data_IF_065903976527
#
_entry.id   IF_065903976527
#
_cell.length_a   1.000
_cell.length_b   1.000
_cell.length_c   1.000
_cell.angle_alpha   90.00
_cell.angle_beta   90.00
_cell.angle_gamma   90.00
#
_symmetry.space_group_name_H-M   'P 1'
#
loop_
_entity.id
_entity.type
_entity.pdbx_description
1 polymer ?
#
# COMPACT_ATOMS: atom_id res chain seq x y z
N UNK A 1 -1.98 30.87 7.76
CA UNK A 1 -0.71 28.94 7.73
C UNK A 1 -0.76 28.17 6.65
N UNK A 2 -0.54 28.85 4.93
CA UNK A 2 -0.52 28.14 4.37
C UNK A 2 0.70 27.79 2.83
N UNK A 3 2.19 28.17 3.72
CA UNK A 3 2.33 28.60 2.77
C UNK A 3 3.82 28.02 3.36
N UNK A 4 4.43 27.19 4.02
CA UNK A 4 5.41 26.45 4.45
C UNK A 4 5.16 24.64 3.91
N UNK A 5 4.54 24.51 3.11
CA UNK A 5 4.32 22.88 2.21
C UNK A 5 4.60 22.61 0.98
N UNK A 6 4.90 23.33 0.11
CA UNK A 6 5.21 23.51 -1.24
C UNK A 6 6.17 23.04 -1.92
N UNK A 7 7.28 23.47 -0.43
CA UNK A 7 8.74 22.52 -1.24
C UNK A 7 9.13 21.31 -1.03
N UNK A 8 8.00 20.38 -0.69
CA UNK A 8 7.79 18.93 -0.42
C UNK A 8 7.01 18.21 -1.47
N UNK A 9 5.83 19.34 -1.94
CA UNK A 9 5.09 18.65 -2.85
C UNK A 9 5.01 18.63 -4.01
N UNK A 10 6.19 18.49 -5.26
CA UNK A 10 6.51 18.32 -6.20
C UNK A 10 6.71 16.81 -6.43
N UNK A 11 7.73 16.16 -5.66
CA UNK A 11 7.96 14.96 -5.42
C UNK A 11 6.81 14.10 -5.04
N UNK A 12 6.06 14.48 -4.18
CA UNK A 12 4.88 13.69 -3.91
C UNK A 12 3.42 13.48 -4.57
N UNK A 13 3.61 14.60 -5.83
CA UNK A 13 2.38 14.73 -6.94
C UNK A 13 2.50 13.49 -7.72
N UNK A 14 3.87 13.45 -8.29
CA UNK A 14 4.37 12.38 -9.18
C UNK A 14 3.88 10.44 -8.60
N UNK A 15 4.06 10.49 -7.18
CA UNK A 15 4.27 9.33 -6.55
C UNK A 15 2.30 8.89 -6.27
N UNK A 16 1.70 9.87 -5.76
CA UNK A 16 -0.14 10.00 -6.05
C UNK A 16 -0.35 9.25 -7.17
N UNK A 17 0.52 10.25 -8.22
CA UNK A 17 -0.15 10.24 -9.46
C UNK A 17 -0.01 8.80 -9.72
N UNK A 18 1.06 8.48 -9.66
CA UNK A 18 1.51 6.81 -9.83
C UNK A 18 0.78 5.90 -9.17
N UNK A 19 0.37 6.02 -7.89
CA UNK A 19 -0.23 4.96 -7.68
C UNK A 19 -1.92 4.85 -7.67
N UNK A 20 -2.22 6.38 -8.03
CA UNK A 20 -3.41 6.15 -8.73
C UNK A 20 -3.73 5.52 -9.92
N UNK A 21 -2.98 5.87 -10.91
CA UNK A 21 -3.04 4.84 -12.16
C UNK A 21 -2.83 3.97 -11.97
N UNK A 22 -1.79 2.86 -10.83
CA UNK A 22 -2.11 1.45 -10.66
C UNK A 22 -3.34 1.15 -9.99
N UNK A 23 -3.99 1.65 -9.34
CA UNK A 23 -5.24 1.28 -8.32
C UNK A 23 -6.21 1.35 -9.99
N UNK A 24 -6.48 2.29 -10.48
CA UNK A 24 -7.45 2.28 -11.67
C UNK A 24 -7.30 1.65 -12.65
N UNK A 25 -5.96 0.88 -12.84
CA UNK A 25 -5.59 0.02 -13.84
C UNK A 25 -6.00 -1.45 -12.98
N UNK A 26 -5.49 -1.70 -12.01
CA UNK A 26 -5.95 -2.60 -11.25
C UNK A 26 -7.70 -2.94 -11.35
N UNK A 27 -8.54 -2.21 -11.08
CA UNK A 27 -10.06 -2.17 -10.97
C UNK A 27 -9.94 -2.50 -12.27
N UNK A 28 -9.46 -1.78 -13.46
CA UNK A 28 -10.43 -2.33 -14.76
C UNK A 28 -9.94 -2.95 -15.00
N UNK A 29 -8.97 -4.21 -14.61
CA UNK A 29 -8.48 -5.06 -14.60
C UNK A 29 -9.30 -6.29 -13.86
N UNK A 30 -9.95 -6.39 -13.01
CA UNK A 30 -10.82 -7.17 -12.22
C UNK A 30 -11.92 -6.93 -13.11
N UNK A 31 -12.57 -5.91 -13.47
CA UNK A 31 -13.88 -5.78 -13.86
C UNK A 31 -14.00 -6.45 -15.87
N UNK A 32 -12.44 -5.73 -16.25
CA UNK A 32 -12.49 -7.04 -17.33
C UNK A 32 -12.71 -8.77 -16.83
N UNK A 33 -11.81 -9.00 -15.88
CA UNK A 33 -11.29 -10.22 -15.51
C UNK A 33 -12.84 -11.26 -15.21
N UNK A 34 -14.24 -10.21 -14.58
CA UNK A 34 -15.23 -10.53 -14.44
C UNK A 34 -15.72 -10.82 -16.44
N UNK A 35 -16.11 -9.75 -16.81
CA UNK A 35 -16.52 -10.13 -18.02
C UNK A 35 -15.95 -11.51 -18.99
N UNK A 36 -14.68 -11.16 -18.74
CA UNK A 36 -14.51 -12.60 -19.81
C UNK A 36 -14.79 -13.73 -18.63
N UNK A 37 -14.55 -14.10 -17.29
CA UNK A 37 -15.32 -15.00 -16.75
C UNK A 37 -16.82 -15.34 -17.01
N UNK A 38 -17.80 -14.13 -17.30
CA UNK A 38 -19.24 -14.51 -17.49
C UNK A 38 -19.20 -14.88 -18.92
N UNK A 39 -18.57 -14.27 -20.00
CA UNK A 39 -18.28 -15.18 -21.36
C UNK A 39 -18.01 -16.46 -21.78
N UNK A 40 -16.80 -16.78 -20.74
CA UNK A 40 -16.12 -18.03 -21.43
C UNK A 40 -16.57 -19.07 -20.71
N UNK A 41 -16.72 -18.76 -19.09
CA UNK A 41 -16.87 -20.03 -17.62
C UNK A 41 -18.06 -19.36 -16.71
N UNK A 42 -19.65 -19.28 -17.37
CA UNK A 42 -20.38 -18.93 -16.48
C UNK A 42 -21.00 -19.69 -14.94
N UNK A 43 -20.17 -20.91 -15.23
CA UNK A 43 -20.32 -21.63 -14.33
C UNK A 43 -19.32 -21.26 -13.02
N UNK A 44 -18.56 -20.80 -12.77
CA UNK A 44 -17.37 -19.99 -12.16
C UNK A 44 -17.92 -18.83 -11.48
N UNK A 45 -19.01 -18.05 -11.89
CA UNK A 45 -18.86 -16.52 -11.67
C UNK A 45 -19.74 -16.09 -10.58
N UNK A 46 -20.45 -17.76 -9.90
CA UNK A 46 -20.83 -17.39 -8.49
C UNK A 46 -19.58 -17.15 -7.37
N UNK A 47 -17.96 -18.05 -8.06
CA UNK A 47 -17.37 -17.90 -6.77
C UNK A 47 -16.43 -16.40 -7.47
N UNK A 48 -16.43 -16.39 -8.42
CA UNK A 48 -15.21 -15.36 -9.19
C UNK A 48 -16.22 -13.81 -8.74
N UNK A 49 -17.33 -13.77 -8.61
CA UNK A 49 -17.81 -12.56 -8.47
C UNK A 49 -17.61 -11.94 -6.55
N UNK A 50 -17.81 -13.11 -5.86
CA UNK A 50 -17.92 -12.70 -4.38
C UNK A 50 -16.16 -12.22 -4.73
N UNK A 51 -15.64 -12.67 -4.76
CA UNK A 51 -13.78 -12.86 -4.55
C UNK A 51 -13.34 -11.23 -5.39
N UNK A 52 -13.74 -11.17 -6.61
CA UNK A 52 -13.43 -9.67 -6.80
C UNK A 52 -13.78 -8.88 -6.61
N UNK A 53 -15.02 -9.01 -6.15
CA UNK A 53 -16.09 -8.02 -5.23
C UNK A 53 -15.01 -7.28 -4.15
N UNK A 54 -14.70 -7.64 -3.44
CA UNK A 54 -13.76 -8.12 -2.19
C UNK A 54 -12.57 -6.95 -2.68
N UNK A 55 -11.88 -7.75 -4.23
CA UNK A 55 -10.99 -6.82 -4.72
C UNK A 55 -10.78 -5.19 -5.20
N UNK A 56 -12.30 -4.97 -5.87
CA UNK A 56 -12.64 -3.48 -5.98
C UNK A 56 -13.15 -2.68 -4.91
N UNK A 57 -13.75 -2.96 -3.64
CA UNK A 57 -13.72 -2.71 -2.42
C UNK A 57 -12.67 -1.86 -2.09
N UNK A 58 -11.61 -2.90 -1.95
CA UNK A 58 -10.09 -2.76 -1.28
C UNK A 58 -10.16 -1.84 -2.01
N UNK A 59 -9.70 -1.78 -3.28
CA UNK A 59 -9.41 -0.92 -4.15
C UNK A 59 -9.90 0.17 -4.09
N UNK A 60 -10.94 0.51 -3.92
CA UNK A 60 -11.59 1.98 -3.59
C UNK A 60 -11.50 2.39 -1.94
N UNK A 61 -11.35 1.61 -1.09
CA UNK A 61 -10.67 2.05 0.18
C UNK A 61 -9.20 2.43 0.14
N UNK A 62 -8.27 1.78 -0.59
CA UNK A 62 -6.88 2.51 -0.80
C UNK A 62 -7.26 3.62 -1.64
N UNK A 63 -7.84 3.64 -2.70
CA UNK A 63 -8.18 5.40 -3.28
C UNK A 63 -8.80 6.65 -2.25
N UNK A 64 -9.38 6.23 -1.65
CA UNK A 64 -9.73 7.18 -0.27
C UNK A 64 -8.92 7.14 0.60
N UNK A 65 -8.16 6.35 1.18
CA UNK A 65 -6.98 6.78 1.78
C UNK A 65 -5.82 7.46 1.06
N UNK A 66 -5.66 7.05 -0.36
CA UNK A 66 -5.04 8.56 -1.27
C UNK A 66 -5.49 9.83 -0.84
N UNK A 67 -6.83 9.78 -1.05
CA UNK A 67 -7.35 11.02 -1.21
C UNK A 67 -7.31 11.93 0.14
N UNK A 68 -7.84 11.31 1.53
CA UNK A 68 -6.89 11.59 2.71
C UNK A 68 -5.61 11.87 3.26
N UNK A 69 -5.15 11.13 2.55
CA UNK A 69 -3.43 10.66 3.43
C UNK A 69 -3.78 9.54 4.83
N UNK A 70 -4.66 8.91 5.05
CA UNK A 70 -4.99 8.05 5.91
C UNK A 70 -4.42 6.80 5.56
N UNK A 71 -3.61 6.33 6.69
CA UNK A 71 -2.48 5.40 6.92
C UNK A 71 -3.80 4.28 6.84
N UNK A 72 -4.55 4.06 7.86
CA UNK A 72 -5.46 2.90 8.20
C UNK A 72 -6.32 2.37 6.84
N UNK A 73 -6.72 3.21 5.99
CA UNK A 73 -7.30 2.64 4.74
C UNK A 73 -7.09 1.68 3.87
N UNK A 74 -5.32 1.61 3.70
CA UNK A 74 -4.37 0.89 3.03
C UNK A 74 -4.34 -0.37 3.61
N UNK A 75 -4.15 -0.30 4.82
CA UNK A 75 -4.27 -1.99 5.63
C UNK A 75 -5.12 -2.97 5.04
N UNK A 76 -6.69 -3.05 4.78
CA UNK A 76 -7.41 -3.88 3.98
C UNK A 76 -6.67 -4.32 2.93
N UNK A 77 -6.38 -3.47 2.30
CA UNK A 77 -6.00 -3.33 0.58
C UNK A 77 -4.97 -4.35 0.78
N UNK A 78 -3.56 -3.90 1.38
CA UNK A 78 -2.27 -4.51 1.58
C UNK A 78 -2.49 -5.98 2.07
N UNK A 79 -3.45 -6.49 2.84
CA UNK A 79 -3.31 -7.75 3.31
C UNK A 79 -4.28 -8.84 2.30
N UNK A 80 -5.31 -7.78 1.87
CA UNK A 80 -5.94 -8.68 0.70
C UNK A 80 -4.99 -9.08 -0.36
N UNK A 81 -4.39 -8.07 -0.74
CA UNK A 81 -3.02 -8.18 -2.08
C UNK A 81 -2.52 -9.62 -1.55
N UNK A 82 -1.92 -9.38 -0.46
CA UNK A 82 -0.79 -10.51 0.00
C UNK A 82 -1.79 -11.61 -0.07
N UNK A 83 -2.33 -11.79 0.37
CA UNK A 83 -3.37 -13.24 0.21
C UNK A 83 -3.40 -13.54 -1.07
N UNK A 84 -3.43 -12.46 -1.72
CA UNK A 84 -3.76 -12.86 -3.68
C UNK A 84 -2.50 -13.37 -4.10
N UNK A 85 -0.93 -12.76 -3.38
CA UNK A 85 -0.23 -12.99 -4.10
C UNK A 85 0.34 -14.30 -3.69
N UNK A 86 0.28 -14.57 -2.38
CA UNK A 86 0.58 -16.03 -1.68
C UNK A 86 -0.31 -16.97 -2.23
N UNK A 87 -1.57 -16.53 -2.52
CA UNK A 87 -2.62 -17.92 -3.72
C UNK A 87 -2.37 -18.20 -4.75
N UNK A 88 -1.76 -17.01 -5.56
CA UNK A 88 -1.53 -17.65 -6.77
C UNK A 88 0.12 -18.01 -6.82
N UNK A 89 1.06 -17.74 -6.26
CA UNK A 89 1.96 -18.77 -5.97
C UNK A 89 1.50 -19.99 -5.83
N UNK A 90 0.90 -20.32 -5.09
CA UNK A 90 0.34 -21.43 -4.59
C UNK A 90 -0.12 -22.54 -5.83
N UNK A 91 -1.34 -21.35 -6.52
CA UNK A 91 -1.94 -22.29 -7.67
C UNK A 91 -1.24 -22.31 -9.17
N UNK A 92 -0.03 -21.78 -8.69
CA UNK A 92 0.79 -22.00 -10.45
C UNK A 92 1.86 -23.26 -9.62
N UNK A 93 2.27 -23.29 -8.53
CA UNK A 93 2.63 -24.45 -7.99
C UNK A 93 2.14 -25.87 -8.21
N UNK A 94 0.84 -25.53 -7.90
CA UNK A 94 -0.18 -26.68 -7.91
C UNK A 94 -0.85 -27.24 -9.67
N UNK A 95 -0.78 -26.40 -10.23
CA UNK A 95 -0.65 -26.64 -11.23
C UNK A 95 -0.08 -27.15 -12.06
N UNK A 96 1.48 -27.32 -11.74
CA UNK A 96 2.59 -28.23 -11.80
C UNK A 96 2.47 -29.29 -11.27
N UNK A 97 1.90 -29.72 -10.11
CA UNK A 97 2.56 -30.52 -9.34
C UNK A 97 1.54 -31.69 -9.68
N UNK A 98 -0.36 -31.06 -9.92
CA UNK A 98 -1.60 -32.22 -9.83
C UNK A 98 -1.91 -31.69 -11.31
N UNK A 99 -1.48 -32.12 -12.74
CA UNK A 99 -2.11 -32.46 -13.54
C UNK A 99 -3.83 -33.29 -13.48
N UNK A 100 -4.56 -31.71 -13.72
CA UNK A 100 -5.45 -32.46 -13.57
C UNK A 100 -6.51 -33.35 -14.57
N UNK A 101 -6.06 -34.82 -14.09
CA UNK A 101 -7.18 -35.90 -14.56
C UNK A 101 -6.99 -36.29 -16.00
N UNK A 102 -6.28 -35.59 -17.15
CA UNK A 102 -6.43 -35.69 -18.48
C UNK A 102 -5.42 -36.84 -18.86
N UNK A 103 -5.74 -38.24 -19.53
CA UNK A 103 -4.66 -39.21 -19.25
C UNK A 103 -3.52 -39.09 -20.64
N UNK A 104 -3.68 -37.33 -21.42
CA UNK A 104 -2.27 -36.85 -21.50
C UNK A 104 -2.29 -35.65 -21.51
N UNK A 105 -1.39 -35.23 -20.55
CA UNK A 105 -1.86 -33.81 -20.48
C UNK A 105 -0.71 -32.60 -21.14
N UNK A 106 -1.27 -32.03 -21.64
CA UNK A 106 -0.72 -31.16 -22.60
C UNK A 106 0.53 -30.49 -21.94
N UNK A 107 1.69 -30.44 -21.39
CA UNK A 107 2.70 -30.23 -20.68
C UNK A 107 2.91 -28.45 -20.92
N UNK A 108 2.82 -28.45 -22.22
CA UNK A 108 3.22 -27.18 -22.62
C UNK A 108 2.06 -25.45 -22.48
N UNK A 109 0.88 -26.51 -22.29
CA UNK A 109 -0.38 -25.51 -21.77
C UNK A 109 -0.12 -25.26 -20.58
N UNK A 110 -0.14 -26.36 -19.89
CA UNK A 110 0.75 -26.42 -18.06
C UNK A 110 1.16 -25.30 -17.86
N UNK A 111 2.51 -25.68 -18.49
CA UNK A 111 3.60 -24.42 -18.37
C UNK A 111 3.28 -22.76 -18.76
N UNK A 112 2.93 -22.69 -19.28
CA UNK A 112 2.19 -21.31 -20.30
C UNK A 112 1.77 -20.75 -18.81
N UNK A 113 0.20 -21.55 -18.52
CA UNK A 113 -0.40 -20.89 -17.65
C UNK A 113 0.04 -21.00 -16.21
N UNK A 114 1.16 -21.74 -15.67
CA UNK A 114 1.81 -21.52 -14.62
C UNK A 114 3.28 -20.39 -14.50
N UNK A 115 3.21 -20.25 -15.54
CA UNK A 115 4.61 -19.30 -15.82
C UNK A 115 3.63 -17.80 -15.96
N UNK A 116 2.70 -17.34 -16.57
CA UNK A 116 1.71 -16.70 -16.60
C UNK A 116 1.66 -16.10 -15.39
N UNK A 117 1.06 -17.38 -14.40
CA UNK A 117 0.33 -16.82 -12.90
C UNK A 117 1.42 -16.23 -12.25
N UNK A 118 2.89 -16.74 -12.09
CA UNK A 118 3.99 -16.50 -11.89
C UNK A 118 4.30 -15.03 -12.01
N UNK A 119 4.30 -14.49 -13.11
CA UNK A 119 4.68 -13.04 -13.60
C UNK A 119 3.84 -12.35 -13.00
N UNK A 120 2.00 -12.62 -12.90
CA UNK A 120 1.14 -12.05 -12.63
C UNK A 120 1.31 -11.69 -11.21
N UNK A 121 1.70 -12.83 -10.63
CA UNK A 121 2.23 -12.73 -8.90
C UNK A 121 3.32 -11.49 -8.89
N UNK A 122 4.60 -11.40 -9.41
CA UNK A 122 5.53 -10.70 -9.52
C UNK A 122 4.95 -9.51 -9.75
N UNK A 123 3.92 -9.32 -10.92
CA UNK A 123 3.39 -7.95 -10.91
C UNK A 123 2.79 -7.00 -9.51
N UNK A 124 1.81 -8.36 -9.13
CA UNK A 124 0.84 -7.75 -7.94
C UNK A 124 2.11 -7.49 -6.91
N UNK A 125 3.25 -8.34 -6.67
CA UNK A 125 4.50 -8.67 -5.90
C UNK A 125 4.95 -6.43 -5.50
N UNK A 126 5.05 -6.27 -7.06
CA UNK A 126 5.81 -5.60 -7.41
C UNK A 126 5.24 -4.03 -7.11
N UNK A 127 3.71 -4.35 -6.95
CA UNK A 127 2.80 -3.15 -7.16
C UNK A 127 2.67 -3.06 -5.35
N UNK A 128 2.19 -4.37 -4.69
CA UNK A 128 2.23 -4.08 -3.30
C UNK A 128 3.17 -3.45 -2.37
N UNK A 129 4.90 -3.15 -3.34
CA UNK A 129 5.92 -2.79 -2.36
C UNK A 129 5.93 -1.03 -2.81
N UNK A 130 5.20 -0.94 -3.93
CA UNK A 130 5.26 0.33 -4.39
C UNK A 130 4.56 1.20 -2.93
N UNK A 131 3.25 1.21 -2.97
CA UNK A 131 2.15 0.74 -2.26
C UNK A 131 2.80 0.87 -0.39
N UNK A 132 3.47 -0.15 -0.20
CA UNK A 132 3.84 -0.30 1.29
C UNK A 132 5.14 0.82 1.40
N UNK A 133 6.02 1.17 0.42
CA UNK A 133 6.70 2.14 0.10
C UNK A 133 6.41 3.11 0.76
N UNK A 134 4.77 3.72 0.13
CA UNK A 134 4.16 5.06 0.11
C UNK A 134 3.66 5.10 1.71
N UNK A 135 2.70 3.89 2.11
CA UNK A 135 2.47 3.74 3.34
C UNK A 135 3.45 4.05 4.34
N UNK A 136 4.54 3.54 4.70
CA UNK A 136 5.83 4.12 5.13
C UNK A 136 5.96 4.96 5.21
N UNK A 137 6.03 6.22 4.33
CA UNK A 137 6.54 7.74 3.76
C UNK A 137 5.74 7.95 4.47
N UNK A 138 4.16 7.71 4.44
CA UNK A 138 3.20 9.07 5.44
C UNK A 138 3.10 8.77 6.76
N UNK A 139 4.69 7.97 7.35
CA UNK A 139 4.31 8.09 8.67
C UNK A 139 3.37 7.83 9.74
N UNK A 140 3.46 7.61 10.70
CA UNK A 140 2.92 7.86 12.19
C UNK A 140 1.89 9.13 11.84
N UNK A 141 0.76 9.56 11.55
CA UNK A 141 0.40 10.76 11.96
C UNK A 141 0.33 11.45 13.04
N UNK A 142 1.29 11.82 13.38
CA UNK A 142 1.88 12.40 14.68
C UNK A 142 0.51 13.66 15.25
N UNK A 143 -0.55 13.97 14.27
CA UNK A 143 -1.90 14.87 14.59
C UNK A 143 -2.92 14.06 15.04
N UNK A 144 -3.01 12.89 15.67
CA UNK A 144 -3.45 12.15 15.92
C UNK A 144 -3.40 11.64 17.17
N UNK A 145 -1.75 11.58 17.53
CA UNK A 145 -0.82 11.08 19.03
C UNK A 145 -0.96 12.69 19.76
N UNK A 146 -1.54 13.43 19.18
CA UNK A 146 -1.14 14.89 19.67
C UNK A 146 -3.17 15.27 20.27
N UNK A 147 -3.62 14.55 19.75
CA UNK A 147 -5.04 15.18 19.98
C UNK A 147 -5.95 13.76 21.32
N UNK A 148 -5.19 12.97 21.26
CA UNK A 148 -5.47 11.40 22.31
C UNK A 148 -4.28 11.43 23.31
N UNK A 149 -3.03 11.91 23.00
CA UNK A 149 -2.13 11.73 24.68
C UNK A 149 -2.81 13.25 25.52
N UNK A 150 -3.45 14.11 24.83
CA UNK A 150 -3.53 15.20 25.87
C UNK A 150 -2.70 16.07 26.21
N UNK A 151 -1.62 16.01 25.55
CA UNK A 151 -0.41 17.30 25.73
C UNK A 151 -1.02 18.61 25.52
N UNK A 152 -0.75 19.03 26.86
CA UNK A 152 -1.27 20.43 26.75
C UNK A 152 -0.72 21.21 25.83
N UNK A 153 -1.20 21.82 25.12
CA UNK A 153 -0.55 23.49 24.36
C UNK A 153 0.54 23.52 25.11
N UNK A 154 1.62 23.27 25.08
CA UNK A 154 2.64 24.54 25.40
C UNK A 154 2.53 25.57 25.05
N UNK A 155 1.62 26.80 25.74
CA UNK A 155 1.47 28.10 25.93
C UNK A 155 3.03 27.91 26.28
N UNK A 156 3.84 28.64 25.49
CA UNK A 156 4.70 29.59 25.78
C UNK A 156 4.23 30.91 26.18
N UNK A 157 4.20 30.32 27.64
CA UNK A 157 4.16 31.49 28.67
C UNK A 157 5.03 32.00 28.41
N UNK A 158 6.06 33.13 28.03
CA UNK A 158 7.14 34.21 28.05
C UNK A 158 6.45 34.69 28.64
N UNK A 159 7.56 34.76 30.35
CA UNK A 159 7.83 35.24 31.26
C UNK A 159 8.49 36.75 30.59
N UNK A 160 7.86 37.89 30.27
CA UNK A 160 8.34 39.36 30.30
C UNK A 160 9.04 39.39 31.52
N UNK A 161 10.40 39.19 31.05
CA UNK A 161 11.74 39.77 32.00
C UNK A 161 12.76 40.61 31.23
N UNK A 162 11.99 41.63 31.29
CA UNK A 162 13.09 42.67 30.99
C UNK A 162 14.26 42.63 31.64
N UNK A 163 15.41 43.28 31.01
CA UNK A 163 16.60 43.56 31.82
C UNK A 163 17.61 42.39 32.31
N UNK A 164 18.91 43.51 31.37
CA UNK A 164 20.77 43.33 31.27
C UNK A 164 21.11 42.06 31.04
N UNK A 165 22.48 42.97 30.37
CA UNK A 165 23.31 42.58 29.58
C UNK A 165 23.91 41.05 30.35
N UNK A 166 24.77 40.19 29.01
CA UNK A 166 25.65 39.57 29.78
C UNK A 166 26.26 38.68 28.44
N UNK A 167 26.98 38.67 28.00
CA UNK A 167 28.30 38.01 26.86
C UNK A 167 29.25 36.44 27.60
N UNK A 168 28.73 35.21 27.39
CA UNK A 168 29.14 34.50 27.65
C UNK A 168 28.50 33.17 27.36
N UNK A 169 29.36 32.45 26.20
CA UNK A 169 30.04 31.38 26.17
C UNK A 169 29.91 29.91 26.86
N UNK A 170 30.52 29.04 26.15
CA UNK A 170 30.26 27.51 26.70
C UNK A 170 29.00 27.13 26.04
N UNK A 171 28.89 25.38 25.53
CA UNK A 171 30.06 24.84 25.04
C UNK A 171 28.94 23.72 24.84
N UNK A 172 29.26 22.65 23.66
CA UNK A 172 29.12 21.48 23.24
C UNK A 172 27.95 20.18 23.53
N UNK A 173 27.91 19.52 22.43
CA UNK A 173 26.43 18.84 22.59
C UNK A 173 26.49 17.57 23.17
N UNK A 174 25.93 16.95 24.30
CA UNK A 174 25.62 15.46 24.95
C UNK A 174 25.61 14.60 23.56
N UNK A 175 25.66 13.70 22.83
CA UNK A 175 25.90 12.29 22.50
C UNK A 175 26.24 11.69 22.84
N UNK A 176 25.58 10.26 23.34
CA UNK A 176 25.77 8.76 24.28
C UNK A 176 25.99 8.07 22.96
N UNK A 177 27.48 7.54 23.56
CA UNK A 177 27.78 6.58 22.88
C UNK A 177 27.40 5.07 22.94
N UNK A 178 26.76 4.52 21.94
CA UNK A 178 25.80 2.91 22.45
C UNK A 178 27.22 2.35 22.09
N UNK A 179 28.67 1.07 22.83
CA UNK A 179 28.85 0.46 22.49
C UNK A 179 28.70 -0.70 22.19
N UNK A 180 29.03 -1.51 21.35
CA UNK A 180 29.37 -2.81 20.80
C UNK A 180 28.97 -3.89 21.72
#
# INVERSE_FOLDING_TARGET
MLCKRLEHCCCCLNQILGIKLILSFLTTVEIIGIGLCAYYYPQYLVYVTPASSIGIITNIFAFIGLAKCVRWYFLPWLIVSMLVIVGTILASILCIVIPLGEEHPDWTEISIISVSLILCSALVLYFWIVIIEFFVRIGPNQRYARRVIGYPPSSSVYPSTSSILGPGSYDSPFYPQMQF
#
